data_IF_932751118232
#
_entry.id   IF_932751118232
#
_cell.length_a   1.000
_cell.length_b   1.000
_cell.length_c   1.000
_cell.angle_alpha   90.00
_cell.angle_beta   90.00
_cell.angle_gamma   90.00
#
_symmetry.space_group_name_H-M   'P 1'
#
loop_
_entity.id
_entity.type
_entity.pdbx_description
1 polymer ?
#
# COMPACT_ATOMS: atom_id res chain seq x y z
N UNK A 1 -36.90 10.21 -53.95
CA UNK A 1 -35.82 10.10 -53.14
C UNK A 1 -35.36 10.68 -52.15
N UNK A 2 -35.33 10.72 -50.67
CA UNK A 2 -34.90 11.32 -49.77
C UNK A 2 -35.06 10.76 -48.48
N UNK A 3 -33.58 9.25 -48.62
CA UNK A 3 -33.31 8.85 -47.42
C UNK A 3 -32.71 9.69 -46.22
N UNK A 4 -33.77 9.53 -45.59
CA UNK A 4 -33.17 10.64 -43.76
C UNK A 4 -32.11 9.35 -43.06
N UNK A 5 -31.05 9.01 -43.42
CA UNK A 5 -30.33 8.55 -42.67
C UNK A 5 -30.28 8.79 -41.19
N UNK A 6 -31.02 7.74 -40.26
CA UNK A 6 -30.57 8.35 -38.93
C UNK A 6 -29.25 7.70 -38.49
N UNK A 7 -28.07 8.92 -38.06
CA UNK A 7 -27.10 9.13 -37.32
C UNK A 7 -27.50 8.61 -35.72
N UNK A 8 -26.98 7.27 -36.22
CA UNK A 8 -26.82 6.32 -34.71
C UNK A 8 -25.96 7.15 -33.88
N UNK A 9 -26.56 7.68 -32.68
CA UNK A 9 -26.37 8.35 -31.42
C UNK A 9 -25.02 7.00 -30.90
N UNK A 10 -24.32 7.39 -30.64
CA UNK A 10 -22.98 6.28 -30.43
C UNK A 10 -23.20 6.13 -28.29
N UNK A 11 -24.12 5.71 -28.22
CA UNK A 11 -24.49 5.82 -26.68
C UNK A 11 -23.31 4.83 -25.89
N UNK A 12 -22.26 5.78 -24.88
CA UNK A 12 -21.38 5.40 -24.80
C UNK A 12 -21.69 4.39 -23.39
N UNK A 13 -21.40 3.10 -23.59
CA UNK A 13 -21.92 2.14 -23.16
C UNK A 13 -21.05 1.95 -22.00
N UNK A 14 -21.10 2.08 -20.91
CA UNK A 14 -20.15 2.50 -19.69
C UNK A 14 -20.40 0.77 -19.56
N UNK A 15 -18.80 0.23 -19.12
CA UNK A 15 -18.14 -0.96 -18.77
C UNK A 15 -18.29 -0.82 -17.29
N UNK A 16 -18.98 -0.84 -16.34
CA UNK A 16 -18.62 -1.60 -15.04
C UNK A 16 -17.35 -1.72 -14.68
N UNK A 17 -16.43 -2.68 -14.20
CA UNK A 17 -15.62 -2.87 -14.14
C UNK A 17 -14.88 -2.15 -14.41
N UNK A 18 -14.60 -1.21 -15.62
CA UNK A 18 -13.44 -0.36 -16.00
C UNK A 18 -14.10 1.00 -15.21
N UNK A 19 -15.02 1.62 -14.55
CA UNK A 19 -15.23 2.37 -13.57
C UNK A 19 -14.74 2.35 -12.47
N UNK A 20 -14.77 0.75 -11.98
CA UNK A 20 -14.60 0.48 -10.42
C UNK A 20 -13.29 0.20 -10.35
N UNK A 21 -12.27 -0.26 -11.24
CA UNK A 21 -11.10 0.02 -11.51
C UNK A 21 -10.15 1.73 -11.64
N UNK A 22 -11.02 3.14 -11.83
CA UNK A 22 -10.54 4.10 -12.40
C UNK A 22 -11.26 4.54 -10.48
N UNK A 23 -12.36 4.40 -9.65
CA UNK A 23 -12.72 4.92 -8.91
C UNK A 23 -11.13 4.41 -7.83
N UNK A 24 -11.49 2.85 -7.71
CA UNK A 24 -10.26 2.02 -6.85
C UNK A 24 -8.96 3.04 -7.00
N UNK A 25 -8.71 2.94 -8.33
CA UNK A 25 -7.19 3.40 -8.23
C UNK A 25 -7.31 5.07 -7.99
N UNK A 26 -8.10 6.12 -8.12
CA UNK A 26 -8.23 7.39 -7.61
C UNK A 26 -8.46 7.18 -6.41
N UNK A 27 -9.05 6.51 -5.82
CA UNK A 27 -9.41 6.73 -4.35
C UNK A 27 -8.39 6.50 -3.32
N UNK A 28 -7.46 4.72 -3.96
CA UNK A 28 -6.66 4.40 -3.56
C UNK A 28 -5.54 5.32 -3.27
N UNK A 29 -4.89 5.72 -4.68
CA UNK A 29 -4.19 7.07 -4.09
C UNK A 29 -3.86 8.11 -3.64
N UNK A 30 -4.91 8.55 -3.39
CA UNK A 30 -5.69 9.71 -2.81
C UNK A 30 -5.59 8.89 -0.96
N UNK A 31 -6.19 8.04 -1.07
CA UNK A 31 -5.95 7.29 0.44
C UNK A 31 -4.34 7.04 0.75
N UNK A 32 -3.20 6.33 -0.09
CA UNK A 32 -2.15 6.80 0.10
C UNK A 32 -1.66 8.01 1.33
N UNK A 33 -2.10 9.04 0.25
CA UNK A 33 -1.63 10.58 0.98
C UNK A 33 -2.62 11.00 1.93
N UNK A 34 -3.93 10.91 2.34
CA UNK A 34 -4.64 11.32 3.24
C UNK A 34 -4.58 10.55 4.67
N UNK A 35 -4.12 9.55 4.10
CA UNK A 35 -4.61 8.37 5.73
C UNK A 35 -2.94 9.16 6.37
N UNK A 36 -3.06 9.54 7.59
CA UNK A 36 -2.29 10.31 8.51
C UNK A 36 -1.13 9.00 8.71
N UNK A 37 -0.22 8.67 8.51
CA UNK A 37 1.35 7.99 9.23
C UNK A 37 1.26 7.59 10.32
N UNK A 38 0.91 6.30 10.87
CA UNK A 38 0.80 5.48 11.79
C UNK A 38 -0.75 5.53 12.10
N UNK A 39 -2.15 5.73 11.39
CA UNK A 39 -3.11 5.27 11.23
C UNK A 39 -3.88 3.75 10.47
N UNK A 40 -2.67 3.67 9.86
CA UNK A 40 -2.87 1.91 9.66
C UNK A 40 -2.31 1.17 10.84
N UNK A 41 -3.01 -0.06 10.77
CA UNK A 41 -2.83 -1.14 11.65
C UNK A 41 -1.41 -1.67 11.75
N UNK A 42 -0.80 -1.71 13.06
CA UNK A 42 0.37 -1.84 13.62
C UNK A 42 1.95 -1.22 12.32
N UNK A 43 1.21 -0.15 11.65
CA UNK A 43 2.28 0.69 10.31
C UNK A 43 3.45 0.71 10.70
N UNK A 44 3.84 1.65 12.17
CA UNK A 44 5.56 1.63 12.78
C UNK A 44 6.00 0.37 12.77
N UNK A 45 5.63 -0.50 12.87
CA UNK A 45 6.13 -1.81 13.29
C UNK A 45 6.67 -2.70 11.43
N UNK A 46 5.46 -2.38 10.78
CA UNK A 46 6.10 -2.35 9.38
C UNK A 46 6.59 -1.68 8.84
N UNK A 47 7.14 -0.20 8.61
CA UNK A 47 8.33 0.68 8.41
C UNK A 47 9.28 0.36 9.04
N UNK A 48 9.40 0.16 10.44
CA UNK A 48 10.63 -0.59 10.86
C UNK A 48 11.07 -1.77 10.24
N UNK A 49 10.06 -2.92 9.76
CA UNK A 49 10.59 -4.14 9.19
C UNK A 49 10.84 -3.67 7.70
N UNK A 50 10.46 -2.67 7.31
CA UNK A 50 10.90 -2.58 5.73
C UNK A 50 12.13 -1.82 5.64
N UNK A 51 12.40 -1.28 6.41
CA UNK A 51 13.61 -0.49 6.74
C UNK A 51 14.65 -1.63 6.99
N UNK A 52 14.82 -2.94 7.75
CA UNK A 52 15.52 -3.89 7.87
C UNK A 52 15.75 -4.33 6.68
N UNK A 53 14.47 -4.97 5.98
CA UNK A 53 14.72 -5.70 4.83
C UNK A 53 15.35 -4.64 3.83
N UNK A 54 15.20 -3.32 4.07
CA UNK A 54 16.28 -2.67 3.11
C UNK A 54 17.62 -2.84 3.34
N UNK A 55 17.96 -3.23 4.72
CA UNK A 55 19.51 -3.53 5.39
C UNK A 55 19.55 -4.68 4.75
N UNK A 56 19.26 -5.67 4.18
CA UNK A 56 19.27 -7.02 4.01
C UNK A 56 19.12 -8.31 5.32
N UNK A 57 18.78 -7.30 6.10
CA UNK A 57 18.36 -8.42 7.63
C UNK A 57 16.74 -8.90 7.14
N UNK A 58 17.38 -9.60 6.68
CA UNK A 58 16.05 -11.12 6.03
C UNK A 58 15.45 -11.29 7.66
N UNK A 59 16.23 -11.64 8.53
CA UNK A 59 15.73 -12.42 9.77
C UNK A 59 15.36 -11.97 10.70
N UNK A 60 13.79 -11.85 11.06
CA UNK A 60 13.78 -10.58 12.49
C UNK A 60 13.98 -10.98 13.94
N UNK A 61 15.43 -10.56 13.87
CA UNK A 61 15.99 -11.22 15.24
C UNK A 61 16.69 -9.69 15.78
N UNK A 62 15.19 -8.96 15.61
CA UNK A 62 15.85 -7.79 16.39
C UNK A 62 15.91 -7.74 17.65
N UNK A 63 16.96 -7.06 18.60
CA UNK A 63 17.56 -6.73 19.43
C UNK A 63 18.36 -5.58 19.82
N UNK A 64 18.07 -4.61 20.53
CA UNK A 64 19.09 -3.62 21.29
C UNK A 64 20.53 -4.26 21.60
N UNK A 65 20.62 -5.52 21.79
CA UNK A 65 21.80 -6.36 22.37
C UNK A 65 22.55 -6.73 20.88
N UNK A 66 21.88 -7.01 19.26
CA UNK A 66 22.13 -7.31 18.66
C UNK A 66 22.71 -5.98 17.60
N UNK A 67 22.75 -4.60 18.37
CA UNK A 67 22.93 -3.41 17.06
C UNK A 67 21.51 -3.02 16.60
N UNK A 68 20.57 -3.37 16.46
CA UNK A 68 19.41 -3.26 15.81
C UNK A 68 18.67 -1.96 15.76
N UNK A 69 19.36 -0.59 15.43
CA UNK A 69 18.73 0.04 15.82
C UNK A 69 17.66 0.96 14.19
N UNK A 70 16.49 1.76 14.70
CA UNK A 70 15.97 2.19 13.30
C UNK A 70 16.04 3.77 13.69
N UNK A 71 15.53 4.61 12.69
CA UNK A 71 15.45 5.77 12.95
C UNK A 71 14.22 6.21 13.62
N UNK A 72 14.45 6.66 14.59
CA UNK A 72 13.33 7.89 15.88
C UNK A 72 12.30 8.02 14.82
N UNK A 73 11.78 9.21 14.30
CA UNK A 73 11.59 9.89 13.07
C UNK A 73 10.27 8.55 12.99
N UNK A 74 10.46 7.25 12.61
CA UNK A 74 9.35 6.59 12.25
C UNK A 74 8.26 6.26 13.66
N UNK A 75 9.19 6.82 14.70
CA UNK A 75 8.10 6.59 15.95
C UNK A 75 7.67 7.59 16.13
N UNK A 76 8.53 8.87 16.40
CA UNK A 76 7.77 10.03 16.53
C UNK A 76 7.06 10.71 15.38
N UNK A 77 7.34 10.40 14.47
CA UNK A 77 5.85 11.06 13.32
C UNK A 77 4.54 10.26 13.29
N UNK A 78 4.63 9.06 13.65
CA UNK A 78 3.15 8.26 13.83
C UNK A 78 2.70 9.03 14.71
N UNK A 79 1.16 9.52 13.85
CA UNK A 79 -0.16 9.75 14.32
C UNK A 79 -0.10 9.26 15.96
N UNK A 80 -0.40 7.70 16.45
CA UNK A 80 -0.74 6.94 16.95
C UNK A 80 -0.15 7.43 17.99
N UNK A 81 1.11 7.78 18.02
CA UNK A 81 2.35 7.87 19.01
C UNK A 81 2.27 9.27 19.52
N UNK A 82 2.17 10.07 19.34
CA UNK A 82 2.00 11.52 19.34
C UNK A 82 1.62 11.84 20.83
N UNK A 83 1.89 12.38 21.26
CA UNK A 83 1.74 12.88 23.17
C UNK A 83 0.98 13.79 23.26
N UNK A 84 0.21 14.79 22.22
CA UNK A 84 -0.93 15.65 21.71
C UNK A 84 -1.52 14.93 20.34
N UNK A 85 -2.78 15.05 20.34
CA UNK A 85 -3.13 14.29 19.35
C UNK A 85 -3.27 15.82 18.65
N UNK A 86 -2.61 16.16 17.80
CA UNK A 86 -2.80 17.32 16.68
C UNK A 86 -3.75 16.64 15.41
N UNK A 87 -4.41 17.54 14.71
CA UNK A 87 -5.15 17.13 13.51
C UNK A 87 -4.32 16.44 12.53
N UNK A 88 -4.17 15.36 12.16
CA UNK A 88 -4.00 14.57 11.19
C UNK A 88 -3.66 15.28 10.01
N UNK A 89 -3.67 16.19 9.29
CA UNK A 89 -3.17 17.24 8.60
C UNK A 89 -2.09 17.84 8.50
N UNK A 90 -1.65 17.90 9.56
CA UNK A 90 -0.17 18.79 10.01
C UNK A 90 0.87 17.40 9.41
N UNK A 91 0.60 16.29 9.28
CA UNK A 91 1.63 15.46 8.76
C UNK A 91 1.70 16.06 7.14
N UNK A 92 0.81 16.68 6.70
CA UNK A 92 0.86 17.14 5.29
C UNK A 92 1.36 18.56 5.37
N UNK A 93 1.92 19.32 6.08
CA UNK A 93 2.34 20.67 6.46
C UNK A 93 3.59 20.67 7.16
N UNK A 94 4.36 21.63 6.28
CA UNK A 94 5.72 22.45 6.29
C UNK A 94 6.80 21.40 6.94
N UNK A 95 6.54 21.82 8.44
CA UNK A 95 8.14 21.14 9.28
C UNK A 95 7.55 19.81 9.09
N UNK A 96 6.74 19.25 9.27
CA UNK A 96 6.22 17.81 9.68
C UNK A 96 6.51 16.91 8.48
N UNK A 97 6.29 17.44 7.41
CA UNK A 97 6.22 17.19 6.57
C UNK A 97 7.59 16.74 5.38
N UNK A 98 8.34 17.41 5.81
CA UNK A 98 9.82 18.12 5.43
C UNK A 98 10.87 17.15 6.44
N UNK A 99 10.51 16.84 7.27
CA UNK A 99 11.22 16.39 8.08
C UNK A 99 12.30 15.13 7.81
N UNK A 100 13.26 15.11 7.98
CA UNK A 100 14.32 14.26 7.18
C UNK A 100 15.17 13.53 8.25
N UNK A 101 15.12 11.73 8.31
CA UNK A 101 16.33 10.72 9.04
C UNK A 101 17.21 11.92 9.72
N UNK A 102 17.31 11.70 11.13
CA UNK A 102 18.63 11.95 12.09
C UNK A 102 18.97 10.79 12.56
N UNK A 103 20.27 10.44 11.67
CA UNK A 103 21.13 9.28 11.99
C UNK A 103 21.66 9.35 13.14
N UNK A 104 21.47 10.14 14.05
CA UNK A 104 21.95 10.34 15.67
C UNK A 104 20.92 10.53 16.44
N UNK A 105 19.56 10.18 15.95
CA UNK A 105 18.16 9.70 16.82
C UNK A 105 17.69 8.76 16.17
N UNK A 106 18.13 7.44 16.70
CA UNK A 106 18.48 6.39 16.62
C UNK A 106 17.78 5.74 17.77
N UNK A 107 16.56 4.90 17.60
CA UNK A 107 15.08 4.42 18.29
C UNK A 107 15.14 2.61 18.51
N UNK A 108 14.90 2.11 19.46
CA UNK A 108 14.76 0.73 19.64
C UNK A 108 13.22 0.66 18.89
N UNK A 109 12.92 -0.29 17.74
CA UNK A 109 11.79 -0.24 17.20
C UNK A 109 11.32 -1.59 17.41
N UNK A 110 10.40 -1.92 18.02
CA UNK A 110 9.99 -3.49 17.69
C UNK A 110 9.14 -3.76 16.37
N UNK A 111 9.38 -4.83 16.16
CA UNK A 111 9.41 -5.19 14.65
C UNK A 111 7.71 -6.35 14.68
N UNK A 112 7.16 -6.42 13.24
CA UNK A 112 6.40 -7.19 13.40
C UNK A 112 7.24 -8.39 12.59
N UNK A 113 7.91 -9.26 13.35
CA UNK A 113 8.55 -10.41 13.03
C UNK A 113 7.86 -12.18 12.40
N UNK A 114 6.48 -11.82 12.37
CA UNK A 114 5.53 -13.02 12.03
C UNK A 114 5.54 -12.97 10.60
N UNK A 115 5.82 -12.39 9.61
CA UNK A 115 5.37 -12.29 8.25
C UNK A 115 6.59 -12.52 7.17
N UNK A 116 6.51 -13.08 5.68
CA UNK A 116 7.55 -13.70 5.72
C UNK A 116 8.06 -12.28 4.77
N UNK A 117 9.92 -12.88 4.55
CA UNK A 117 10.51 -11.49 4.39
C UNK A 117 10.39 -11.04 3.04
N UNK A 118 9.84 -11.73 1.72
CA UNK A 118 9.64 -11.11 0.34
C UNK A 118 8.87 -10.72 0.35
N UNK A 119 7.58 -10.44 1.44
CA UNK A 119 6.30 -9.60 0.86
C UNK A 119 6.99 -8.17 1.14
N UNK A 120 8.14 -7.98 1.85
CA UNK A 120 8.41 -6.82 2.23
C UNK A 120 9.31 -6.01 0.96
N UNK A 121 9.76 -6.83 0.13
CA UNK A 121 11.04 -6.23 -0.62
C UNK A 121 10.66 -4.87 -1.58
N UNK A 122 9.25 -5.17 -1.99
CA UNK A 122 9.27 -4.08 -2.96
C UNK A 122 9.03 -2.54 -2.21
N UNK A 123 8.32 -2.57 -1.74
CA UNK A 123 8.46 -1.19 -0.48
C UNK A 123 10.11 -1.63 0.77
N UNK A 124 10.58 -2.50 0.50
CA UNK A 124 12.33 -1.48 1.10
C UNK A 124 13.31 -1.73 0.23
N UNK A 125 13.16 -1.53 -0.93
CA UNK A 125 13.80 -0.83 -1.72
C UNK A 125 13.43 0.09 -2.29
N UNK A 126 12.58 0.71 -2.08
CA UNK A 126 11.91 2.33 -2.09
C UNK A 126 12.59 2.36 -0.63
N UNK A 127 12.49 2.39 0.53
CA UNK A 127 12.82 2.59 1.76
C UNK A 127 14.77 2.78 1.79
N UNK A 128 15.27 2.07 1.00
CA UNK A 128 16.72 1.90 1.07
C UNK A 128 16.98 2.82 0.13
N UNK A 129 16.31 3.24 -0.72
CA UNK A 129 16.97 4.42 -1.74
C UNK A 129 16.74 5.45 -1.25
N UNK A 130 15.56 5.60 -0.69
CA UNK A 130 15.07 6.82 -0.15
C UNK A 130 15.67 7.37 1.18
N UNK A 131 16.22 6.70 2.12
CA UNK A 131 16.56 6.89 3.29
C UNK A 131 17.57 6.52 3.51
N UNK A 132 18.53 5.46 2.74
CA UNK A 132 19.81 5.01 3.00
C UNK A 132 20.53 6.04 2.11
N UNK A 133 20.11 6.65 0.97
CA UNK A 133 20.99 6.60 -0.16
C UNK A 133 20.33 8.37 -0.25
N UNK A 134 19.60 9.20 -0.14
CA UNK A 134 19.39 10.32 -0.12
C UNK A 134 18.76 11.09 1.19
N UNK A 135 19.09 10.11 2.23
CA UNK A 135 18.28 11.10 3.29
C UNK A 135 16.77 12.04 3.00
N UNK A 136 15.93 11.36 2.12
CA UNK A 136 14.27 11.79 1.98
C UNK A 136 13.76 11.68 3.24
N UNK A 137 13.36 13.05 3.09
CA UNK A 137 11.77 13.42 4.58
C UNK A 137 11.05 11.82 4.49
N UNK A 138 10.68 11.74 5.23
CA UNK A 138 10.17 10.78 6.15
C UNK A 138 8.79 10.75 5.38
N UNK A 139 7.73 11.50 5.87
CA UNK A 139 6.71 11.64 5.55
C UNK A 139 5.92 11.09 3.38
N UNK A 140 7.03 11.97 2.72
CA UNK A 140 7.34 11.48 1.61
C UNK A 140 7.47 10.35 1.42
N UNK A 141 8.43 10.01 1.93
CA UNK A 141 8.88 8.37 1.95
C UNK A 141 7.88 7.25 2.08
N UNK A 142 7.59 7.41 3.02
CA UNK A 142 5.87 6.62 3.17
C UNK A 142 5.14 6.76 2.03
N UNK A 143 4.92 8.39 1.93
CA UNK A 143 3.65 7.87 0.41
C UNK A 143 4.25 7.20 -0.78
N UNK A 144 4.91 7.30 -1.11
CA UNK A 144 5.71 6.71 -2.29
C UNK A 144 6.01 4.69 -1.90
N UNK A 145 6.55 4.67 -0.44
CA UNK A 145 5.92 3.47 -0.10
C UNK A 145 4.86 2.65 -0.56
N UNK A 146 3.84 4.01 -0.42
CA UNK A 146 2.29 3.06 0.03
C UNK A 146 1.97 3.30 -1.20
N UNK A 147 2.28 4.21 -2.24
CA UNK A 147 1.90 3.97 -3.46
C UNK A 147 2.36 2.85 -4.18
N UNK A 148 3.67 2.36 -4.07
CA UNK A 148 4.19 0.97 -4.57
C UNK A 148 3.57 0.25 -4.06
N UNK A 149 2.61 -0.53 -2.52
CA UNK A 149 2.17 -0.95 -2.05
C UNK A 149 0.94 -1.10 -2.53
N UNK A 150 0.14 -0.30 -3.02
CA UNK A 150 -1.27 -0.04 -3.84
C UNK A 150 -1.37 -0.48 -5.27
N UNK A 151 0.07 -0.11 -5.41
CA UNK A 151 -0.34 -0.61 -7.19
C UNK A 151 0.20 -1.98 -7.31
N UNK A 152 1.27 -2.70 -6.29
CA UNK A 152 1.60 -3.63 -6.11
C UNK A 152 -0.08 -4.69 -6.20
N UNK A 153 -0.77 -4.08 -5.03
CA UNK A 153 -2.30 -4.75 -4.66
C UNK A 153 -2.90 -5.03 -5.88
N UNK A 154 -3.44 -3.69 -6.55
CA UNK A 154 -4.00 -3.13 -7.44
C UNK A 154 -3.71 -4.02 -8.84
N UNK A 155 -2.19 -4.38 -9.29
CA UNK A 155 -1.88 -4.49 -10.27
C UNK A 155 -2.17 -6.50 -10.19
N UNK A 156 -2.14 -7.19 -9.11
CA UNK A 156 -2.50 -8.63 -8.38
C UNK A 156 -4.31 -8.33 -8.73
N UNK A 157 -5.08 -7.25 -8.38
CA UNK A 157 -6.43 -7.71 -8.29
C UNK A 157 -6.72 -7.68 -9.91
N UNK A 158 -6.00 -6.02 -10.77
CA UNK A 158 -6.38 -6.63 -12.01
C UNK A 158 -5.86 -8.02 -12.78
N UNK A 159 -5.08 -8.64 -12.54
CA UNK A 159 -4.23 -10.36 -13.05
C UNK A 159 -5.82 -10.83 -12.09
N UNK A 160 -5.77 -11.14 -11.21
CA UNK A 160 -6.59 -11.42 -11.18
C UNK A 160 -8.31 -12.00 -11.31
N UNK A 161 -9.14 -10.20 -11.44
CA UNK A 161 -9.83 -10.20 -12.48
C UNK A 161 -9.90 -10.55 -13.97
N UNK A 162 -8.65 -10.58 -14.71
CA UNK A 162 -8.41 -11.10 -15.80
C UNK A 162 -8.88 -12.74 -16.07
N UNK A 163 -8.28 -13.29 -14.73
CA UNK A 163 -8.56 -15.02 -14.75
C UNK A 163 -9.74 -15.06 -14.47
N UNK A 164 -10.64 -14.12 -13.80
CA UNK A 164 -12.13 -14.80 -13.55
C UNK A 164 -13.23 -15.11 -14.95
N UNK A 165 -13.62 -16.47 -14.81
CA UNK A 165 -14.19 -16.59 -15.99
C UNK A 165 -15.99 -16.21 -15.74
N UNK A 166 -16.40 -16.28 -14.71
CA UNK A 166 -17.95 -15.45 -13.84
C UNK A 166 -17.35 -14.57 -12.96
N UNK A 167 -18.96 -14.08 -12.33
CA UNK A 167 -18.85 -13.16 -10.95
C UNK A 167 -17.55 -12.04 -11.15
N UNK A 168 -17.13 -11.76 -12.39
CA UNK A 168 -15.81 -10.30 -12.22
C UNK A 168 -16.22 -9.06 -11.05
N UNK A 169 -17.44 -8.71 -11.45
CA UNK A 169 -17.56 -7.35 -11.09
C UNK A 169 -18.24 -7.68 -9.61
N UNK A 170 -18.54 -8.70 -9.04
CA UNK A 170 -18.76 -9.03 -7.80
C UNK A 170 -17.22 -8.87 -6.63
N UNK A 171 -16.42 -9.77 -7.49
CA UNK A 171 -14.84 -9.94 -7.27
C UNK A 171 -13.91 -8.71 -6.64
N UNK A 172 -14.98 -8.01 -8.04
CA UNK A 172 -14.16 -6.12 -7.46
C UNK A 172 -14.24 -5.43 -6.72
N UNK A 173 -15.89 -5.48 -6.60
CA UNK A 173 -16.68 -5.17 -5.05
C UNK A 173 -16.02 -6.00 -3.85
N UNK A 174 -15.77 -6.66 -3.55
CA UNK A 174 -14.85 -7.45 -2.49
C UNK A 174 -13.17 -7.19 -2.74
N UNK A 175 -12.86 -6.68 -3.46
CA UNK A 175 -11.43 -6.52 -3.67
C UNK A 175 -11.42 -5.36 -3.64
N UNK A 176 -12.04 -4.40 -3.99
CA UNK A 176 -12.10 -2.83 -3.63
C UNK A 176 -13.14 -2.05 -2.75
N UNK A 177 -13.59 -3.62 -1.48
CA UNK A 177 -14.37 -2.66 -0.20
C UNK A 177 -13.39 -1.72 0.30
N UNK A 178 -14.25 -0.91 0.99
CA UNK A 178 -13.51 0.20 2.27
C UNK A 178 -12.67 -0.15 2.75
N UNK A 179 -12.46 -1.63 4.05
CA UNK A 179 -11.65 -2.06 3.82
C UNK A 179 -10.72 -2.45 3.40
N UNK A 180 -10.59 -3.12 2.27
CA UNK A 180 -9.67 -3.51 1.24
C UNK A 180 -8.55 -2.49 0.67
N UNK A 181 -9.05 -1.88 0.53
CA UNK A 181 -8.64 -0.29 0.30
C UNK A 181 -7.71 0.23 0.89
N UNK A 182 -8.44 0.26 2.62
CA UNK A 182 -7.62 1.00 3.50
C UNK A 182 -6.47 0.59 3.97
N UNK A 183 -6.17 -1.28 3.70
CA UNK A 183 -5.38 -1.93 3.81
C UNK A 183 -4.06 -1.62 3.46
N UNK A 184 -4.66 -1.73 1.71
CA UNK A 184 -3.91 -1.30 0.44
C UNK A 184 -3.24 -0.50 0.16
N UNK A 185 -3.68 0.82 1.02
CA UNK A 185 -3.26 2.08 1.17
C UNK A 185 -2.27 2.72 2.10
N UNK A 186 -2.33 1.47 3.20
CA UNK A 186 -1.26 1.69 4.41
C UNK A 186 -0.41 0.60 4.61
N UNK A 187 0.81 0.89 5.21
CA UNK A 187 2.14 0.14 5.16
C UNK A 187 1.97 -1.23 5.93
N UNK A 188 1.35 -2.04 6.15
CA UNK A 188 1.30 -3.33 5.78
C UNK A 188 1.58 -4.33 4.91
N UNK A 189 1.37 -5.93 5.51
CA UNK A 189 1.72 -6.93 4.48
C UNK A 189 0.37 -7.62 4.20
N UNK A 190 -0.79 -7.13 4.85
CA UNK A 190 -2.16 -7.86 4.89
C UNK A 190 -2.92 -7.82 3.58
N UNK A 191 -2.24 -6.65 2.80
CA UNK A 191 -3.35 -6.14 1.28
C UNK A 191 -2.62 -7.20 0.69
N UNK A 192 -1.34 -7.35 0.77
CA UNK A 192 -0.13 -7.88 -0.38
C UNK A 192 -0.70 -9.25 -0.54
N UNK A 193 -0.49 -9.72 0.54
CA UNK A 193 -1.46 -11.31 1.53
C UNK A 193 -2.35 -11.52 0.60
N UNK A 194 -3.67 -10.93 1.02
CA UNK A 194 -5.02 -10.75 0.28
C UNK A 194 -4.96 -10.79 -0.86
N UNK A 195 -4.20 -10.06 -2.02
CA UNK A 195 -4.44 -9.91 -3.31
C UNK A 195 -3.80 -11.31 -3.88
N UNK A 196 -2.89 -11.84 -3.25
CA UNK A 196 -1.49 -13.04 -3.84
C UNK A 196 -3.44 -14.25 -3.39
N UNK A 197 -3.90 -14.32 -2.26
CA UNK A 197 -5.28 -15.44 -1.80
C UNK A 197 -5.75 -15.22 -3.24
N UNK A 198 -6.53 -13.89 -3.63
CA UNK A 198 -7.40 -14.12 -4.38
C UNK A 198 -7.17 -14.41 -5.97
N UNK A 199 -5.78 -13.88 -6.41
CA UNK A 199 -5.51 -14.22 -7.23
C UNK A 199 -5.37 -15.62 -7.51
N UNK A 200 -4.77 -16.55 -6.13
CA UNK A 200 -5.11 -18.13 -6.01
C UNK A 200 -6.58 -18.70 -6.62
N UNK A 201 -7.55 -17.52 -5.64
CA UNK A 201 -9.10 -18.30 -5.73
C UNK A 201 -9.13 -18.13 -7.21
N UNK A 202 -9.50 -16.52 -7.92
CA UNK A 202 -9.53 -16.74 -9.35
C UNK A 202 -8.91 -17.48 -10.53
N UNK A 203 -7.83 -18.26 -10.12
CA UNK A 203 -6.87 -19.25 -10.46
C UNK A 203 -7.65 -20.33 -10.61
N UNK A 204 -8.20 -20.85 -9.28
CA UNK A 204 -8.55 -21.73 -9.00
C UNK A 204 -9.83 -21.96 -10.00
N UNK A 205 -10.91 -20.97 -9.72
CA UNK A 205 -12.06 -21.10 -10.14
C UNK A 205 -11.89 -21.11 -11.74
N UNK A 206 -10.63 -20.57 -12.05
CA UNK A 206 -10.84 -20.45 -13.83
C UNK A 206 -10.77 -21.98 -13.99
N UNK A 207 -9.77 -22.88 -13.82
CA UNK A 207 -9.34 -24.01 -13.70
C UNK A 207 -10.74 -25.14 -13.75
N UNK A 208 -11.23 -24.71 -12.80
CA UNK A 208 -12.99 -25.80 -12.59
C UNK A 208 -13.37 -25.69 -13.41
N UNK A 209 -14.48 -24.02 -14.13
CA UNK A 209 -15.36 -23.83 -15.28
C UNK A 209 -14.73 -23.98 -16.62
N UNK A 210 -13.25 -24.00 -16.75
CA UNK A 210 -13.01 -23.84 -18.08
C UNK A 210 -12.95 -25.79 -18.47
N UNK A 211 -13.34 -26.93 -16.95
CA UNK A 211 -13.34 -27.98 -17.93
C UNK A 211 -14.88 -28.28 -18.22
#
# INVERSE_FOLDING_TARGET
MIGVGMAQKKTWQWNPEKVVFLLALVVGLLMCVFIPYGAGFDEEAHIVRYFDVSGLHFIPNRGIENGDYTLGEFINLSYQRRNFQSPATDLLSGKLFWEKPDWSNMADGTTRSAYFPLLYIPQAVVAGIFWRVFDWPIIPGVIVMRWVGFLMYFGLIYLAHKQLPLGRLLFLIIAFSPMALFQAATLNTDGLTNAVGMLFIAYLVKLIVAR
#
